data_IF_431782373401
#
_entry.id   IF_431782373401
#
_cell.length_a   1.000
_cell.length_b   1.000
_cell.length_c   1.000
_cell.angle_alpha   90.00
_cell.angle_beta   90.00
_cell.angle_gamma   90.00
#
_symmetry.space_group_name_H-M   'P 1'
#
loop_
_entity.id
_entity.type
_entity.pdbx_description
1 polymer ?
#
# COMPACT_ATOMS: atom_id res chain seq x y z
N UNK A 1 -31.19 1.61 11.70
CA UNK A 1 -30.06 1.98 12.29
C UNK A 1 -29.24 0.77 13.41
N UNK A 2 -29.93 -0.48 13.19
CA UNK A 2 -29.10 -1.49 13.74
C UNK A 2 -27.85 -1.92 13.23
N UNK A 3 -27.79 -1.52 11.80
CA UNK A 3 -26.25 -2.08 11.07
C UNK A 3 -25.29 -1.20 11.40
N UNK A 4 -25.29 -0.14 11.33
CA UNK A 4 -24.04 0.30 11.89
C UNK A 4 -23.53 0.78 13.23
N UNK A 5 -24.00 0.18 14.46
CA UNK A 5 -23.72 -0.60 15.13
C UNK A 5 -22.73 -1.38 15.53
N UNK A 6 -23.02 -2.13 14.66
CA UNK A 6 -22.60 -3.60 14.79
C UNK A 6 -21.32 -3.57 13.60
N UNK A 7 -20.72 -2.47 12.86
CA UNK A 7 -19.92 -2.52 11.82
C UNK A 7 -18.86 -1.53 13.04
N UNK A 8 -19.53 -0.67 13.84
CA UNK A 8 -18.37 0.15 15.07
C UNK A 8 -18.13 -0.98 16.01
N UNK A 9 -18.71 -2.56 16.29
CA UNK A 9 -18.50 -3.23 17.00
C UNK A 9 -16.87 -3.77 17.25
N UNK A 10 -15.65 -3.72 17.95
CA UNK A 10 -14.37 -4.25 17.45
C UNK A 10 -14.70 -5.51 17.10
N UNK A 11 -15.46 -6.11 18.12
CA UNK A 11 -15.57 -7.59 17.95
C UNK A 11 -16.08 -8.65 16.71
N UNK A 12 -16.89 -7.77 16.39
CA UNK A 12 -17.53 -7.79 15.13
C UNK A 12 -16.21 -7.93 13.67
N UNK A 13 -15.96 -6.43 14.12
CA UNK A 13 -14.26 -6.24 13.04
C UNK A 13 -13.64 -6.84 13.13
N UNK A 14 -13.34 -7.82 14.11
CA UNK A 14 -12.34 -8.82 14.77
C UNK A 14 -12.61 -10.62 14.18
N UNK A 15 -13.92 -10.71 14.07
CA UNK A 15 -14.45 -12.06 13.50
C UNK A 15 -14.03 -11.88 12.06
N UNK A 16 -14.84 -10.88 11.29
CA UNK A 16 -14.30 -10.85 9.89
C UNK A 16 -13.37 -10.39 9.48
N UNK A 17 -12.19 -9.73 9.75
CA UNK A 17 -10.82 -9.80 9.48
C UNK A 17 -10.42 -11.14 9.77
N UNK A 18 -10.41 -11.84 11.04
CA UNK A 18 -9.99 -12.56 11.62
C UNK A 18 -10.19 -13.85 10.24
N UNK A 19 -11.68 -13.90 9.82
CA UNK A 19 -12.02 -15.22 8.67
C UNK A 19 -11.30 -14.84 7.19
N UNK A 20 -11.39 -13.53 7.33
CA UNK A 20 -10.96 -13.05 5.57
C UNK A 20 -9.63 -12.75 5.21
N UNK A 21 -8.90 -12.93 6.31
CA UNK A 21 -7.31 -12.32 6.33
C UNK A 21 -6.46 -13.32 5.80
N UNK A 22 -6.88 -14.91 5.95
CA UNK A 22 -6.05 -16.02 5.13
C UNK A 22 -6.25 -16.19 3.90
N UNK A 23 -7.61 -15.57 3.67
CA UNK A 23 -7.93 -15.67 1.92
C UNK A 23 -7.64 -14.34 1.32
N UNK A 24 -7.27 -13.10 1.88
CA UNK A 24 -6.73 -12.04 1.08
C UNK A 24 -5.38 -12.30 1.24
N UNK A 25 -4.29 -12.72 2.20
CA UNK A 25 -3.21 -13.04 2.44
C UNK A 25 -2.81 -14.33 1.20
N UNK A 26 -3.44 -15.17 0.75
CA UNK A 26 -3.26 -15.81 0.04
C UNK A 26 -3.50 -15.35 -1.59
N UNK A 27 -4.62 -14.51 -1.90
CA UNK A 27 -4.93 -14.08 -3.02
C UNK A 27 -3.65 -12.89 -3.25
N UNK A 28 -3.27 -12.93 -2.12
CA UNK A 28 -1.90 -11.58 -2.31
C UNK A 28 -1.03 -12.11 -2.72
N UNK A 29 -0.70 -13.21 -1.68
CA UNK A 29 1.08 -13.85 -2.63
C UNK A 29 0.35 -14.23 -3.79
N UNK A 30 -0.45 -15.11 -4.12
CA UNK A 30 -0.72 -15.72 -5.18
C UNK A 30 -0.50 -14.93 -6.81
N UNK A 31 -0.92 -13.64 -6.47
CA UNK A 31 -0.47 -12.47 -7.16
C UNK A 31 0.82 -11.83 -7.37
N UNK A 32 1.04 -10.88 -6.13
CA UNK A 32 1.85 -10.25 -5.75
C UNK A 32 3.62 -10.83 -6.64
N UNK A 33 3.36 -12.50 -5.81
CA UNK A 33 4.85 -13.12 -6.36
C UNK A 33 4.96 -13.34 -7.80
N UNK A 34 4.24 -14.38 -8.49
CA UNK A 34 4.31 -14.35 -9.85
C UNK A 34 4.07 -12.79 -10.69
N UNK A 35 3.56 -11.35 -10.07
CA UNK A 35 3.45 -10.52 -11.00
C UNK A 35 5.12 -9.59 -10.63
N UNK A 36 5.33 -10.06 -9.04
CA UNK A 36 6.96 -9.64 -9.23
C UNK A 36 8.27 -9.96 -10.04
N UNK A 37 7.92 -11.61 -10.16
CA UNK A 37 8.97 -11.78 -10.56
C UNK A 37 8.71 -11.64 -12.48
N UNK A 38 7.38 -11.46 -13.02
CA UNK A 38 7.21 -10.81 -14.54
C UNK A 38 7.62 -9.80 -14.61
N UNK A 39 7.32 -9.10 -13.52
CA UNK A 39 7.95 -7.55 -14.23
C UNK A 39 9.05 -7.19 -13.65
N UNK A 40 9.82 -7.80 -12.91
CA UNK A 40 11.53 -7.73 -12.62
C UNK A 40 12.48 -8.61 -13.30
N UNK A 41 11.97 -9.88 -14.06
CA UNK A 41 13.14 -10.78 -14.84
C UNK A 41 12.61 -11.09 -16.05
N UNK A 42 11.07 -10.96 -16.52
CA UNK A 42 10.33 -11.49 -17.50
C UNK A 42 10.25 -10.09 -18.62
N UNK A 43 9.82 -9.05 -18.00
CA UNK A 43 9.41 -7.57 -18.95
C UNK A 43 10.46 -7.36 -19.72
N UNK A 44 10.67 -7.28 -20.86
CA UNK A 44 11.14 -6.59 -21.77
C UNK A 44 12.12 -5.27 -21.18
N UNK A 45 12.68 -4.65 -21.90
CA UNK A 45 13.90 -3.72 -22.16
C UNK A 45 12.43 -2.62 -22.50
N UNK A 46 12.71 -1.63 -21.81
CA UNK A 46 11.72 -0.61 -22.70
C UNK A 46 12.97 0.54 -23.71
N UNK A 47 12.81 0.51 -24.81
CA UNK A 47 13.40 1.02 -25.69
C UNK A 47 14.20 2.33 -25.64
N UNK A 48 13.51 3.08 -24.43
CA UNK A 48 14.37 4.44 -23.66
C UNK A 48 15.12 4.05 -22.34
N UNK A 49 14.24 3.27 -21.74
CA UNK A 49 15.05 3.31 -20.62
C UNK A 49 15.73 2.06 -20.46
N UNK A 50 15.80 1.12 -21.09
CA UNK A 50 16.10 0.13 -21.07
C UNK A 50 15.92 -1.09 -19.88
N UNK A 51 16.37 -1.65 -19.10
CA UNK A 51 16.77 -2.37 -17.99
C UNK A 51 16.12 -1.95 -16.76
N UNK A 52 16.19 -0.65 -16.75
CA UNK A 52 16.14 0.43 -15.75
C UNK A 52 14.44 0.60 -15.75
N UNK A 53 13.79 0.02 -16.55
CA UNK A 53 12.39 0.50 -16.64
C UNK A 53 11.36 -0.38 -15.51
N UNK A 54 12.32 -1.58 -15.11
CA UNK A 54 11.67 -2.59 -14.17
C UNK A 54 11.79 -2.21 -13.04
N UNK A 55 12.90 -1.46 -12.68
CA UNK A 55 12.09 -0.72 -11.16
C UNK A 55 10.92 0.11 -11.41
N UNK A 56 10.43 0.04 -11.99
CA UNK A 56 8.80 0.81 -12.54
C UNK A 56 7.50 0.39 -12.36
N UNK A 57 8.10 -1.48 -12.00
CA UNK A 57 6.81 -2.29 -11.65
C UNK A 57 6.83 -2.34 -10.12
N UNK A 58 7.92 -1.70 -9.29
CA UNK A 58 7.86 -1.96 -7.64
C UNK A 58 7.73 -0.08 -7.42
N UNK A 59 7.97 0.75 -8.41
CA UNK A 59 8.41 2.21 -7.69
C UNK A 59 6.74 2.52 -7.89
N UNK A 60 6.07 2.50 -8.85
CA UNK A 60 4.73 3.07 -9.27
C UNK A 60 3.67 2.69 -8.28
N UNK A 61 3.58 1.33 -8.17
CA UNK A 61 2.72 0.40 -6.63
C UNK A 61 3.39 1.11 -5.56
N UNK A 62 3.91 1.13 -5.43
CA UNK A 62 4.63 1.56 -4.03
C UNK A 62 4.31 3.32 -3.53
N UNK A 63 4.60 4.35 -5.12
CA UNK A 63 3.92 5.54 -4.52
C UNK A 63 2.58 5.58 -4.38
N UNK A 64 1.57 4.97 -5.96
CA UNK A 64 0.36 4.93 -5.37
C UNK A 64 -0.43 4.16 -4.23
N UNK A 65 0.41 3.78 -3.45
CA UNK A 65 0.13 3.13 -2.25
C UNK A 65 0.23 3.73 -0.98
N UNK A 66 1.56 4.31 -0.75
CA UNK A 66 2.33 5.55 -0.16
C UNK A 66 1.28 6.19 0.04
N UNK A 67 0.63 6.90 -1.06
CA UNK A 67 -0.33 7.77 -1.41
C UNK A 67 -2.14 7.68 -1.01
N UNK A 68 -2.43 6.60 -1.15
CA UNK A 68 -3.63 5.70 -1.04
C UNK A 68 -3.45 5.32 0.54
N UNK A 69 -2.37 4.84 1.18
CA UNK A 69 -2.53 4.80 2.71
C UNK A 69 -2.52 5.98 3.42
N UNK A 70 -1.81 7.46 3.08
CA UNK A 70 -1.93 9.07 3.88
C UNK A 70 -3.99 8.88 3.47
N UNK A 71 -4.04 9.16 2.11
CA UNK A 71 -5.29 9.57 1.90
C UNK A 71 -6.33 8.85 2.95
N UNK A 72 -6.40 7.22 3.16
CA UNK A 72 -7.32 6.39 4.37
C UNK A 72 -7.23 7.01 5.87
N UNK A 73 -5.06 7.48 5.66
CA UNK A 73 -5.54 8.11 7.37
C UNK A 73 -5.89 9.52 7.52
N UNK A 74 -6.11 10.20 6.17
CA UNK A 74 -6.39 11.79 6.88
C UNK A 74 -8.22 11.32 6.95
N UNK A 75 -8.99 10.05 6.30
CA UNK A 75 -9.96 10.30 6.38
C UNK A 75 -10.28 9.56 7.65
N UNK A 76 -9.57 8.49 8.32
CA UNK A 76 -10.07 7.88 9.67
C UNK A 76 -9.64 9.15 10.39
N UNK A 77 -8.63 9.75 10.20
CA UNK A 77 -8.33 11.11 11.30
C UNK A 77 -9.58 11.74 11.46
N UNK A 78 -10.66 12.38 10.31
CA UNK A 78 -11.46 13.60 10.10
C UNK A 78 -12.50 12.43 10.72
N UNK A 79 -12.58 11.28 10.96
CA UNK A 79 -13.84 10.28 11.11
C UNK A 79 -13.41 10.13 12.38
N UNK A 80 -12.16 9.97 13.18
CA UNK A 80 -12.19 9.99 14.81
C UNK A 80 -11.88 11.24 15.36
N UNK A 81 -11.74 12.02 14.79
CA UNK A 81 -12.53 13.72 15.31
C UNK A 81 -13.56 14.05 15.19
N UNK A 82 -14.81 13.71 14.09
CA UNK A 82 -15.56 14.37 14.26
C UNK A 82 -16.77 13.21 15.35
N UNK A 83 -16.70 12.29 14.93
CA UNK A 83 -17.81 11.32 15.23
C UNK A 83 -17.17 10.27 16.49
N UNK A 84 -15.62 10.76 17.14
CA UNK A 84 -15.14 9.72 18.18
C UNK A 84 -15.11 8.38 18.08
N UNK A 85 -14.90 8.08 16.69
CA UNK A 85 -15.00 6.53 16.59
C UNK A 85 -13.60 5.88 17.02
N UNK A 86 -13.77 4.77 18.01
CA UNK A 86 -12.24 4.38 18.76
C UNK A 86 -11.95 3.37 17.94
N UNK A 87 -12.62 2.62 16.92
CA UNK A 87 -11.89 1.79 15.67
C UNK A 87 -11.35 2.94 14.82
N UNK A 88 -11.72 3.86 14.38
CA UNK A 88 -10.85 4.46 13.10
C UNK A 88 -9.53 4.81 13.75
N UNK A 89 -9.17 5.01 15.39
CA UNK A 89 -7.89 5.61 15.91
C UNK A 89 -6.90 4.32 15.25
N UNK A 90 -7.66 3.54 15.90
CA UNK A 90 -6.97 1.83 15.73
C UNK A 90 -6.40 1.66 14.16
N UNK A 91 -7.12 1.87 13.24
CA UNK A 91 -7.00 1.77 11.48
C UNK A 91 -5.73 3.07 11.10
N UNK A 92 -6.22 3.80 11.89
CA UNK A 92 -5.25 5.41 12.03
C UNK A 92 -3.79 5.10 11.97
N UNK A 93 -3.64 4.60 13.59
CA UNK A 93 -2.10 4.04 13.99
C UNK A 93 -1.78 3.45 13.45
N UNK A 94 -2.60 1.73 12.75
CA UNK A 94 -1.91 0.65 12.49
C UNK A 94 -1.26 1.26 10.72
N UNK A 95 -1.91 1.88 9.94
CA UNK A 95 -1.76 2.38 8.66
C UNK A 95 -0.78 2.79 8.98
N UNK A 96 0.17 3.85 9.78
CA UNK A 96 1.20 4.76 9.95
C UNK A 96 2.25 4.09 9.41
N UNK A 97 2.81 3.08 9.62
CA UNK A 97 4.02 2.09 9.56
C UNK A 97 4.07 1.81 8.04
N UNK A 98 2.54 1.14 7.71
CA UNK A 98 2.46 0.44 6.37
C UNK A 98 2.34 2.35 5.19
N UNK A 99 2.34 2.89 5.50
CA UNK A 99 2.31 4.45 4.82
C UNK A 99 3.61 4.51 4.65
N UNK A 100 4.31 5.29 5.57
CA UNK A 100 5.89 5.06 5.86
C UNK A 100 7.01 4.09 5.35
N UNK A 101 6.35 2.92 5.36
CA UNK A 101 6.95 1.71 4.54
C UNK A 101 6.76 1.81 3.09
N UNK A 102 5.76 1.90 2.59
CA UNK A 102 5.70 2.21 1.07
C UNK A 102 6.39 3.64 0.35
N UNK A 103 6.02 4.64 1.37
CA UNK A 103 7.07 5.97 0.86
C UNK A 103 8.11 5.86 1.06
N UNK A 104 9.17 5.05 2.11
CA UNK A 104 10.42 4.67 1.62
C UNK A 104 10.78 3.82 0.44
N UNK A 105 10.14 2.83 0.39
CA UNK A 105 9.96 2.06 -0.80
C UNK A 105 9.98 2.66 -2.09
N UNK A 106 9.27 3.87 -2.10
CA UNK A 106 8.52 4.51 -3.16
C UNK A 106 10.07 5.95 -3.50
N UNK A 107 10.43 6.19 -2.44
CA UNK A 107 11.84 7.24 -2.64
C UNK A 107 13.49 6.32 -3.04
N UNK A 108 13.33 5.06 -2.29
CA UNK A 108 14.31 4.53 -2.76
C UNK A 108 14.34 4.23 -3.76
N UNK A 109 12.79 4.02 -4.60
CA UNK A 109 13.11 2.95 -6.13
C UNK A 109 12.98 4.51 -6.70
N UNK A 110 12.64 5.19 -6.88
CA UNK A 110 12.67 6.40 -7.78
C UNK A 110 14.04 6.93 -7.68
N UNK A 111 14.70 7.58 -6.24
CA UNK A 111 15.75 7.23 -6.01
C UNK A 111 16.89 6.45 -7.63
N UNK A 112 16.82 5.47 -7.10
CA UNK A 112 17.69 4.40 -7.87
C UNK A 112 17.10 4.22 -9.54
N UNK A 113 15.84 4.88 -9.89
CA UNK A 113 15.76 4.72 -11.22
C UNK A 113 15.86 6.12 -11.75
N UNK A 114 15.81 7.23 -10.90
CA UNK A 114 16.36 8.55 -11.53
C UNK A 114 17.90 8.40 -11.90
N UNK A 115 18.58 8.01 -11.14
CA UNK A 115 20.21 8.10 -11.68
C UNK A 115 20.75 7.73 -13.01
N UNK A 116 20.23 6.37 -13.39
CA UNK A 116 20.72 6.59 -14.93
C UNK A 116 19.63 6.80 -16.09
N UNK A 117 18.27 7.86 -15.79
CA UNK A 117 17.59 8.35 -16.51
C UNK A 117 17.74 10.09 -16.48
N UNK A 118 18.47 10.44 -15.44
CA UNK A 118 18.54 12.06 -15.56
C UNK A 118 19.70 12.08 -14.82
N UNK A 119 20.76 11.78 -14.49
CA UNK A 119 22.41 11.52 -13.85
C UNK A 119 22.25 11.64 -12.60
N UNK A 120 21.08 11.65 -12.02
CA UNK A 120 21.41 12.31 -10.45
C UNK A 120 20.30 11.55 -9.45
N UNK A 121 20.87 11.36 -8.39
CA UNK A 121 19.27 10.65 -7.55
C UNK A 121 18.65 11.83 -7.25
N UNK A 122 17.21 11.32 -7.12
CA UNK A 122 16.22 11.83 -6.81
C UNK A 122 16.74 12.63 -5.24
#
# INVERSE_FOLDING_TARGET
MRWFHRLVSPVWFYRISGTLLPWVAGLFLLLFLPGLYMGLFTAPADYQQGESFRIMYVHVPAAWMSMFVYVSMAICATVFLVWRMKLASVVLIASAPIGASFTFLALATGSLWGKPMWGTWW
#
